data_IF_020596788081
#
_entry.id   IF_020596788081
#
_cell.length_a   1.000
_cell.length_b   1.000
_cell.length_c   1.000
_cell.angle_alpha   90.00
_cell.angle_beta   90.00
_cell.angle_gamma   90.00
#
_symmetry.space_group_name_H-M   'P 1'
#
loop_
_entity.id
_entity.type
_entity.pdbx_description
1 polymer ?
#
# COMPACT_ATOMS: atom_id res chain seq x y z
N UNK A 1 -1.34 -6.47 23.29
CA UNK A 1 -0.08 -5.40 24.15
C UNK A 1 -0.72 -4.52 23.16
N UNK A 2 -0.47 -3.07 23.26
CA UNK A 2 -0.52 -1.92 22.70
C UNK A 2 0.69 -1.17 22.61
N UNK A 3 0.97 -0.11 21.94
CA UNK A 3 2.18 0.90 21.99
C UNK A 3 1.41 2.13 21.83
N UNK A 4 2.13 2.99 22.48
CA UNK A 4 1.84 4.27 22.43
C UNK A 4 1.88 4.76 21.41
N UNK A 5 1.55 5.97 20.39
CA UNK A 5 1.79 7.07 19.76
C UNK A 5 1.29 8.27 20.06
N UNK A 6 2.83 9.19 20.26
CA UNK A 6 2.54 10.79 19.99
C UNK A 6 3.05 11.29 18.98
N UNK A 7 2.23 11.95 18.52
CA UNK A 7 1.91 13.21 17.45
C UNK A 7 1.71 14.31 17.91
N UNK A 8 2.65 15.02 17.77
CA UNK A 8 2.71 16.74 17.63
C UNK A 8 1.50 17.32 16.12
N UNK A 9 0.51 17.78 17.00
CA UNK A 9 -0.40 18.36 15.53
C UNK A 9 -0.88 19.83 16.47
N UNK A 10 -0.82 21.05 15.09
CA UNK A 10 -1.63 22.29 14.96
C UNK A 10 -2.44 22.38 16.53
N UNK A 11 -2.30 23.32 17.46
CA UNK A 11 -2.87 23.55 18.40
C UNK A 11 -4.79 23.81 18.19
N UNK A 12 -4.63 24.76 17.03
CA UNK A 12 -6.04 24.81 17.13
C UNK A 12 -6.80 23.32 16.22
N UNK A 13 -6.14 22.59 15.66
CA UNK A 13 -6.86 21.07 15.60
C UNK A 13 -6.55 20.22 16.45
N UNK A 14 -5.82 20.81 17.29
CA UNK A 14 -6.83 19.72 18.74
C UNK A 14 -8.04 20.22 19.70
N UNK A 15 -7.82 21.91 19.29
CA UNK A 15 -9.38 22.92 20.00
C UNK A 15 -10.74 22.32 19.36
N UNK A 16 -10.44 21.91 17.74
CA UNK A 16 -11.47 21.41 17.38
C UNK A 16 -11.81 19.86 17.74
N UNK A 17 -10.89 19.11 17.84
CA UNK A 17 -11.04 17.77 18.18
C UNK A 17 -12.00 18.12 19.32
N UNK A 18 -11.70 18.86 20.38
CA UNK A 18 -12.11 18.59 22.06
C UNK A 18 -13.55 19.26 21.77
N UNK A 19 -14.26 20.18 20.70
CA UNK A 19 -15.31 20.70 20.71
C UNK A 19 -16.17 19.31 20.16
N UNK A 20 -16.33 18.27 19.69
CA UNK A 20 -16.29 17.21 18.50
C UNK A 20 -16.84 16.23 19.41
N UNK A 21 -15.66 15.93 20.78
CA UNK A 21 -15.42 15.27 21.43
C UNK A 21 -16.56 13.97 21.60
N UNK A 22 -17.64 15.28 22.41
CA UNK A 22 -19.34 14.43 22.81
C UNK A 22 -19.58 13.60 21.38
N UNK A 23 -19.45 13.80 19.95
CA UNK A 23 -20.15 13.09 18.89
C UNK A 23 -18.93 11.97 18.43
N UNK A 24 -17.75 12.51 18.47
CA UNK A 24 -16.82 11.38 17.50
C UNK A 24 -15.70 10.96 18.66
N UNK A 25 -15.33 9.49 18.99
CA UNK A 25 -14.38 8.71 19.43
C UNK A 25 -13.44 8.82 18.69
N UNK A 26 -12.13 9.68 18.73
CA UNK A 26 -11.26 10.29 18.25
C UNK A 26 -10.40 9.31 18.30
N UNK A 27 -9.98 8.65 19.37
CA UNK A 27 -9.07 7.35 19.78
C UNK A 27 -9.31 6.56 18.80
N UNK A 28 -10.36 6.24 18.41
CA UNK A 28 -11.16 4.89 17.64
C UNK A 28 -11.07 5.21 16.03
N UNK A 29 -11.46 6.10 15.64
CA UNK A 29 -11.49 7.05 14.56
C UNK A 29 -9.67 7.40 13.61
N UNK A 30 -9.24 7.73 14.58
CA UNK A 30 -7.38 7.63 14.47
C UNK A 30 -6.95 6.12 13.79
N UNK A 31 -7.15 5.27 15.01
CA UNK A 31 -6.69 4.12 14.89
C UNK A 31 -6.95 3.31 13.68
N UNK A 32 -8.73 3.38 13.30
CA UNK A 32 -9.62 2.87 12.16
C UNK A 32 -8.54 3.66 10.60
N UNK A 33 -8.19 5.07 10.75
CA UNK A 33 -7.76 5.27 9.89
C UNK A 33 -6.38 4.98 9.50
N UNK A 34 -5.64 4.67 10.61
CA UNK A 34 -3.96 4.27 10.47
C UNK A 34 -4.23 3.01 10.04
N UNK A 35 -4.81 2.26 10.79
CA UNK A 35 -5.35 0.83 9.40
C UNK A 35 -5.29 0.76 8.46
N UNK A 36 -6.39 1.93 8.09
CA UNK A 36 -6.95 1.56 6.59
C UNK A 36 -5.40 1.84 5.70
N UNK A 37 -5.16 3.17 6.18
CA UNK A 37 -3.92 3.43 5.70
C UNK A 37 -2.80 2.61 5.15
N UNK A 38 -2.16 1.91 6.69
CA UNK A 38 -1.41 0.79 6.42
C UNK A 38 -1.60 -0.13 5.45
N UNK A 39 -3.05 -0.70 5.58
CA UNK A 39 -3.73 -1.95 4.75
C UNK A 39 -3.39 -1.33 3.18
N UNK A 40 -3.70 -0.08 2.92
CA UNK A 40 -3.42 0.43 1.66
C UNK A 40 -2.40 0.72 1.03
N UNK A 41 -1.65 0.74 1.94
CA UNK A 41 -0.14 1.64 1.35
C UNK A 41 0.94 0.22 1.53
N UNK A 42 0.85 -0.84 2.52
CA UNK A 42 0.84 -2.16 1.84
C UNK A 42 0.79 -2.37 0.74
N UNK A 43 -0.72 -2.53 0.44
CA UNK A 43 -1.50 -2.87 -1.59
C UNK A 43 0.20 -2.34 -2.27
N UNK A 44 0.05 -1.09 -2.07
CA UNK A 44 1.06 0.09 -3.29
C UNK A 44 2.61 -0.31 -3.15
N UNK A 45 2.65 -0.46 -1.71
CA UNK A 45 4.12 -1.22 -1.67
C UNK A 45 4.08 -2.88 -2.13
N UNK A 46 3.91 -3.63 -2.05
CA UNK A 46 3.47 -4.65 -2.74
C UNK A 46 3.86 -4.70 -4.60
N UNK A 47 2.86 -3.97 -4.73
CA UNK A 47 2.62 -3.92 -6.07
C UNK A 47 4.00 -2.95 -6.83
N UNK A 48 4.53 -1.80 -6.36
CA UNK A 48 5.67 -1.48 -6.46
C UNK A 48 7.07 -2.53 -6.31
N UNK A 49 6.87 -3.63 -5.33
CA UNK A 49 8.24 -4.27 -5.03
C UNK A 49 8.19 -5.27 -5.94
N UNK A 50 7.19 -5.82 -6.74
CA UNK A 50 6.71 -6.27 -8.01
C UNK A 50 7.48 -5.83 -8.82
N UNK A 51 6.51 -4.39 -9.17
CA UNK A 51 7.56 -3.84 -10.38
C UNK A 51 8.89 -3.65 -10.02
N UNK A 52 9.69 -3.44 -9.76
CA UNK A 52 10.73 -3.87 -9.19
C UNK A 52 12.07 -4.89 -8.84
N UNK A 53 10.82 -5.82 -9.05
CA UNK A 53 11.35 -7.23 -9.13
C UNK A 53 11.23 -7.41 -10.81
N UNK A 54 9.83 -6.82 -11.42
CA UNK A 54 10.08 -7.43 -12.75
C UNK A 54 11.29 -6.27 -13.35
N UNK A 55 11.39 -4.84 -13.19
CA UNK A 55 12.85 -3.81 -13.19
C UNK A 55 14.03 -4.24 -13.52
N UNK A 56 13.78 -6.02 -12.43
CA UNK A 56 15.31 -6.37 -12.10
C UNK A 56 15.27 -7.43 -12.82
N UNK A 57 14.06 -8.01 -13.23
CA UNK A 57 14.66 -9.53 -14.43
C UNK A 57 15.00 -8.68 -15.44
N UNK A 58 15.71 -9.70 -16.35
CA UNK A 58 16.82 -9.12 -17.59
C UNK A 58 15.26 -9.18 -18.21
N UNK A 59 15.47 -7.82 -19.48
CA UNK A 59 14.26 -7.61 -20.35
C UNK A 59 14.81 -9.34 -21.24
N UNK A 60 13.25 -9.74 -21.22
CA UNK A 60 12.59 -11.13 -22.30
C UNK A 60 13.49 -11.08 -23.61
N UNK A 61 14.26 -11.76 -23.75
CA UNK A 61 14.99 -11.50 -25.12
C UNK A 61 14.01 -10.84 -26.32
N UNK A 62 14.45 -10.20 -27.27
CA UNK A 62 12.98 -10.00 -28.44
C UNK A 62 13.20 -10.90 -29.01
N UNK A 63 11.58 -11.45 -29.14
CA UNK A 63 11.24 -12.78 -29.85
C UNK A 63 11.55 -14.04 -29.21
N UNK A 64 11.82 -13.92 -27.80
CA UNK A 64 11.56 -15.56 -26.96
C UNK A 64 10.01 -15.59 -26.79
N UNK A 65 8.73 -14.94 -26.74
CA UNK A 65 7.46 -15.59 -26.82
C UNK A 65 7.28 -15.46 -27.89
N UNK A 66 7.59 -14.57 -29.52
CA UNK A 66 7.32 -15.87 -30.50
C UNK A 66 7.76 -17.03 -31.11
N UNK A 67 8.93 -16.88 -30.36
CA UNK A 67 9.79 -18.20 -30.33
C UNK A 67 9.02 -19.72 -29.88
N UNK A 68 8.96 -19.26 -28.30
CA UNK A 68 7.86 -20.10 -27.34
C UNK A 68 6.43 -20.09 -28.36
N UNK A 69 5.73 -19.65 -28.95
CA UNK A 69 4.40 -19.86 -29.09
C UNK A 69 4.55 -20.07 -30.83
N UNK A 70 6.05 -20.63 -31.13
CA UNK A 70 6.05 -21.57 -32.54
C UNK A 70 6.51 -22.60 -32.33
N UNK A 71 7.41 -22.95 -31.39
CA UNK A 71 7.73 -24.46 -30.41
C UNK A 71 6.29 -24.78 -30.18
N UNK A 72 5.66 -24.36 -29.35
CA UNK A 72 4.58 -24.94 -29.04
C UNK A 72 3.12 -25.56 -30.19
N UNK A 73 3.23 -24.62 -31.30
CA UNK A 73 2.42 -24.98 -32.74
C UNK A 73 3.33 -25.92 -33.24
N UNK A 74 4.51 -25.90 -32.92
CA UNK A 74 5.28 -27.42 -34.31
C UNK A 74 5.07 -28.44 -33.02
N UNK A 75 4.67 -28.51 -31.91
CA UNK A 75 4.10 -29.68 -31.35
C UNK A 75 3.18 -30.48 -31.54
N UNK A 76 2.75 -29.80 -32.51
CA UNK A 76 0.65 -30.32 -32.85
C UNK A 76 1.00 -30.92 -34.28
#
# INVERSE_FOLDING_TARGET
MSVVLSIRIPKKLKEEMDKLKDLVDWPSEIRAFLEERVRRYKRIKVLREVDQILEQLPETPRGLADKLMREDRERY
#
